data_IF_519270153049
#
_entry.id   IF_519270153049
#
_cell.length_a   1.000
_cell.length_b   1.000
_cell.length_c   1.000
_cell.angle_alpha   90.00
_cell.angle_beta   90.00
_cell.angle_gamma   90.00
#
_symmetry.space_group_name_H-M   'P 1'
#
loop_
_entity.id
_entity.type
_entity.pdbx_description
1 polymer ?
#
# COMPACT_ATOMS: atom_id res chain seq x y z
N UNK A 1 -12.68 -12.38 -27.80
CA UNK A 1 -13.10 -13.61 -27.80
C UNK A 1 -12.65 -14.48 -27.06
N UNK A 2 -12.99 -14.90 -25.78
CA UNK A 2 -12.21 -15.35 -25.19
C UNK A 2 -11.27 -16.41 -25.80
N UNK A 3 -10.19 -16.75 -25.35
CA UNK A 3 -9.69 -17.97 -25.99
C UNK A 3 -10.12 -19.18 -25.40
N UNK A 4 -10.09 -19.96 -25.76
CA UNK A 4 -10.71 -21.59 -25.56
C UNK A 4 -10.55 -22.31 -24.24
N UNK A 5 -10.01 -22.00 -23.21
CA UNK A 5 -9.61 -22.41 -21.86
C UNK A 5 -10.21 -21.34 -20.55
N UNK A 6 -11.15 -21.07 -20.92
CA UNK A 6 -11.64 -19.81 -19.72
C UNK A 6 -11.13 -19.41 -18.72
N UNK A 7 -10.24 -18.99 -19.25
CA UNK A 7 -9.02 -18.01 -18.32
C UNK A 7 -10.07 -16.34 -18.82
N UNK A 8 -9.98 -15.62 -17.56
CA UNK A 8 -10.46 -14.06 -17.60
C UNK A 8 -9.35 -13.43 -18.22
N UNK A 9 -9.28 -12.49 -18.73
CA UNK A 9 -8.51 -11.57 -19.80
C UNK A 9 -9.10 -9.77 -19.18
N UNK A 10 -7.83 -8.93 -19.21
CA UNK A 10 -8.04 -8.12 -19.20
C UNK A 10 -8.90 -6.84 -20.27
N UNK A 11 -9.88 -6.30 -19.77
CA UNK A 11 -10.74 -5.82 -20.93
C UNK A 11 -10.59 -4.70 -22.10
N UNK A 12 -9.15 -4.02 -21.04
CA UNK A 12 -8.38 -3.19 -21.97
C UNK A 12 -7.13 -2.94 -21.40
N UNK A 13 -5.93 -2.06 -22.69
CA UNK A 13 -4.64 -1.99 -22.08
C UNK A 13 -4.50 -0.93 -20.90
N UNK A 14 -5.28 0.16 -20.97
CA UNK A 14 -5.37 1.14 -19.54
C UNK A 14 -6.16 0.04 -18.82
N UNK A 15 -7.38 -0.49 -18.33
CA UNK A 15 -7.45 -1.12 -17.39
C UNK A 15 -6.27 -2.09 -16.40
N UNK A 16 -5.84 -2.79 -17.30
CA UNK A 16 -4.99 -3.41 -17.13
C UNK A 16 -3.52 -2.43 -16.32
N UNK A 17 -3.42 -1.37 -16.82
CA UNK A 17 -1.96 -0.54 -16.15
C UNK A 17 -2.89 0.38 -14.79
N UNK A 18 -3.84 0.58 -14.92
CA UNK A 18 -4.77 1.18 -13.70
C UNK A 18 -4.98 0.10 -12.39
N UNK A 19 -5.17 -0.79 -13.08
CA UNK A 19 -5.13 -2.11 -11.60
C UNK A 19 -3.62 -2.41 -11.12
N UNK A 20 -2.79 -2.50 -11.88
CA UNK A 20 -1.48 -2.44 -11.46
C UNK A 20 -0.87 -1.75 -10.77
N UNK A 21 -0.80 -0.52 -11.16
CA UNK A 21 -0.82 0.87 -10.61
C UNK A 21 -1.82 1.12 -9.27
N UNK A 22 -2.86 0.39 -8.86
CA UNK A 22 -3.30 0.43 -7.98
C UNK A 22 -2.99 -1.10 -6.77
N UNK A 23 -2.54 -1.62 -7.50
CA UNK A 23 -2.09 -2.46 -6.60
C UNK A 23 -0.38 -2.33 -5.86
N UNK A 24 -0.09 -1.13 -6.29
CA UNK A 24 1.53 -0.73 -5.99
C UNK A 24 1.16 0.69 -5.38
N UNK A 25 0.16 1.61 -5.24
CA UNK A 25 -0.27 2.96 -4.78
C UNK A 25 -1.26 2.54 -3.94
N UNK A 26 -1.05 2.41 -2.50
CA UNK A 26 -1.48 2.15 -1.59
C UNK A 26 -0.95 3.02 0.03
N UNK A 27 -1.39 1.99 1.25
CA UNK A 27 -1.19 2.37 2.40
C UNK A 27 0.13 2.91 2.59
N UNK A 28 1.09 1.96 1.60
CA UNK A 28 2.33 2.06 1.68
C UNK A 28 2.86 3.22 1.65
N UNK A 29 2.39 4.56 0.12
CA UNK A 29 2.40 5.68 -0.57
C UNK A 29 2.14 6.60 0.78
N UNK A 30 1.05 6.47 1.37
CA UNK A 30 -0.08 7.59 2.46
C UNK A 30 0.50 7.60 4.03
N UNK A 31 0.85 6.23 4.53
CA UNK A 31 1.02 5.96 5.76
C UNK A 31 2.78 5.53 5.68
N UNK A 32 2.80 4.69 5.08
CA UNK A 32 4.47 3.59 5.29
C UNK A 32 5.77 4.40 5.13
N UNK A 33 5.66 5.48 3.81
CA UNK A 33 6.73 6.28 3.18
C UNK A 33 7.16 7.44 4.39
N UNK A 34 6.03 8.21 4.64
CA UNK A 34 6.34 9.16 5.25
C UNK A 34 6.88 8.87 6.74
N UNK A 35 6.41 7.71 7.59
CA UNK A 35 7.09 7.09 8.88
C UNK A 35 8.38 6.85 8.30
N UNK A 36 8.78 6.21 7.00
CA UNK A 36 9.55 5.26 6.80
C UNK A 36 11.06 7.02 6.19
N UNK A 37 10.52 8.06 5.94
CA UNK A 37 11.40 8.97 5.45
C UNK A 37 11.73 9.28 6.96
N UNK A 38 11.10 10.03 7.77
CA UNK A 38 10.68 10.87 8.98
C UNK A 38 12.25 9.71 9.98
N UNK A 39 11.53 8.67 9.80
CA UNK A 39 12.84 7.97 10.76
C UNK A 39 13.87 7.82 10.57
N UNK A 40 14.37 8.18 9.32
CA UNK A 40 15.47 7.69 8.55
C UNK A 40 15.86 8.70 8.14
N UNK A 41 16.01 10.17 8.50
CA UNK A 41 16.31 11.39 8.05
C UNK A 41 15.89 12.07 7.14
N UNK A 42 14.76 11.97 6.91
CA UNK A 42 14.67 12.92 5.80
C UNK A 42 15.27 12.66 3.96
N UNK A 43 15.64 13.09 3.72
CA UNK A 43 16.34 13.70 2.80
C UNK A 43 17.79 12.32 2.79
N UNK A 44 18.23 12.25 3.91
CA UNK A 44 18.89 11.13 3.78
C UNK A 44 18.61 9.84 3.13
N UNK A 45 17.18 9.45 3.60
CA UNK A 45 16.55 8.50 3.10
C UNK A 45 16.32 8.00 1.56
N UNK A 46 15.96 9.76 1.00
CA UNK A 46 15.56 9.48 -0.14
C UNK A 46 16.38 9.31 -1.23
N UNK A 47 18.23 8.95 -0.77
CA UNK A 47 18.98 9.13 -1.70
C UNK A 47 19.07 7.51 -1.91
N UNK A 48 19.17 6.58 -0.97
CA UNK A 48 19.47 4.69 -1.03
C UNK A 48 18.05 4.30 -1.34
N UNK A 49 16.84 5.13 -1.66
CA UNK A 49 15.40 5.03 -1.73
C UNK A 49 15.03 5.00 -3.30
N UNK A 50 15.95 5.97 -3.69
CA UNK A 50 15.99 6.22 -5.33
C UNK A 50 17.20 5.27 -6.11
N UNK A 51 17.92 5.29 -5.42
CA UNK A 51 19.23 4.02 -6.21
C UNK A 51 18.36 2.44 -5.63
N UNK A 52 17.55 2.47 -4.55
CA UNK A 52 17.45 1.00 -4.93
C UNK A 52 16.09 1.12 -5.37
N UNK A 53 15.53 2.33 -6.21
CA UNK A 53 14.29 2.31 -6.80
C UNK A 53 14.54 1.61 -8.32
N UNK A 54 15.88 1.97 -8.92
CA UNK A 54 16.40 1.60 -10.19
C UNK A 54 17.12 0.86 -10.16
N UNK A 55 17.89 0.21 -8.96
CA UNK A 55 18.62 -1.05 -9.21
C UNK A 55 17.63 -2.29 -8.64
N UNK A 56 16.87 -1.95 -7.89
CA UNK A 56 16.26 -3.16 -7.11
C UNK A 56 14.41 -3.05 -8.28
N UNK A 57 14.14 -2.64 -7.56
CA UNK A 57 12.24 -2.01 -7.85
C UNK A 57 12.45 -1.81 -9.36
N UNK A 58 13.06 -1.33 -10.31
CA UNK A 58 12.78 -1.60 -12.16
C UNK A 58 12.58 -2.83 -12.28
N UNK A 59 14.21 -3.29 -12.17
CA UNK A 59 14.11 -4.79 -12.46
C UNK A 59 13.67 -5.77 -12.12
N UNK A 60 13.28 -5.74 -10.59
CA UNK A 60 12.85 -7.09 -10.31
C UNK A 60 10.77 -6.70 -10.58
N UNK A 61 10.25 -5.70 -11.10
CA UNK A 61 8.80 -5.51 -11.51
C UNK A 61 8.89 -6.11 -12.79
N UNK A 62 10.00 -5.70 -13.82
CA UNK A 62 10.38 -6.39 -15.02
C UNK A 62 10.17 -8.10 -15.02
N UNK A 63 11.22 -8.54 -14.14
CA UNK A 63 10.96 -10.11 -14.08
C UNK A 63 9.71 -10.72 -13.20
N UNK A 64 9.10 -10.03 -12.74
CA UNK A 64 7.61 -10.54 -12.04
C UNK A 64 6.44 -10.33 -13.17
N UNK A 65 6.53 -9.56 -13.77
CA UNK A 65 5.86 -9.28 -15.20
C UNK A 65 6.00 -10.29 -16.18
N UNK A 66 7.47 -10.68 -16.22
CA UNK A 66 8.06 -11.55 -17.59
C UNK A 66 7.34 -13.03 -16.64
N UNK A 67 7.46 -13.28 -15.52
CA UNK A 67 6.92 -14.70 -14.90
C UNK A 67 5.67 -14.94 -15.23
N UNK A 68 4.94 -13.77 -14.86
CA UNK A 68 3.41 -13.86 -14.65
C UNK A 68 3.19 -14.08 -15.82
N UNK A 69 3.14 -13.08 -17.35
CA UNK A 69 3.40 -13.55 -18.68
C UNK A 69 3.55 -14.96 -18.84
N UNK A 70 5.08 -15.77 -18.70
CA UNK A 70 4.93 -16.10 -19.25
C UNK A 70 4.07 -17.80 -18.74
N UNK A 71 4.14 -18.26 -17.21
CA UNK A 71 3.21 -18.98 -16.35
C UNK A 71 1.52 -18.89 -16.90
N UNK A 72 1.37 -17.58 -17.22
CA UNK A 72 -0.02 -17.61 -17.72
C UNK A 72 -0.11 -18.50 -19.02
N UNK A 73 1.08 -18.18 -20.05
CA UNK A 73 0.53 -18.85 -20.92
C UNK A 73 0.51 -20.27 -20.99
N UNK A 74 0.78 -21.33 -20.10
CA UNK A 74 0.33 -22.99 -19.74
C UNK A 74 -0.37 -22.70 -18.25
N UNK A 75 -1.25 -21.57 -18.26
CA UNK A 75 -2.59 -21.78 -17.72
C UNK A 75 -2.52 -21.65 -15.99
N UNK A 76 -1.22 -21.25 -15.59
CA UNK A 76 -0.83 -21.03 -14.28
C UNK A 76 -0.87 -19.88 -14.02
N UNK A 77 -1.95 -18.96 -12.95
CA UNK A 77 -1.84 -17.78 -12.22
C UNK A 77 -1.58 -17.47 -11.09
N UNK A 78 -0.51 -18.70 -10.48
CA UNK A 78 0.19 -18.59 -9.04
C UNK A 78 1.80 -18.77 -9.11
N UNK A 79 2.35 -18.74 -8.15
CA UNK A 79 3.88 -18.51 -7.90
C UNK A 79 4.36 -19.79 -7.94
N UNK A 80 3.61 -20.91 -7.45
CA UNK A 80 4.11 -21.96 -7.59
C UNK A 80 3.88 -23.16 -9.13
N UNK A 81 2.79 -22.58 -9.79
CA UNK A 81 2.97 -22.95 -11.27
C UNK A 81 3.92 -22.28 -11.88
N UNK A 82 3.42 -21.31 -11.73
CA UNK A 82 5.07 -20.01 -12.54
C UNK A 82 5.86 -20.86 -12.18
N UNK A 83 6.91 -21.66 -11.38
CA UNK A 83 8.24 -21.32 -10.89
C UNK A 83 8.36 -22.89 -11.48
N UNK A 84 7.37 -23.68 -11.31
CA UNK A 84 7.28 -25.34 -12.01
C UNK A 84 7.10 -25.42 -13.19
N UNK A 85 6.91 -23.80 -14.09
CA UNK A 85 6.79 -24.05 -15.82
C UNK A 85 8.38 -23.81 -16.21
N UNK A 86 8.84 -22.58 -15.23
CA UNK A 86 10.49 -22.12 -15.27
C UNK A 86 11.43 -22.84 -14.94
N UNK A 87 11.29 -23.96 -13.57
CA UNK A 87 12.15 -24.73 -13.50
C UNK A 87 11.60 -26.45 -13.35
N UNK A 88 12.05 -27.03 -13.74
CA UNK A 88 11.44 -28.28 -14.26
C UNK A 88 12.02 -29.15 -12.95
N UNK A 89 11.98 -28.99 -11.30
CA UNK A 89 12.62 -29.13 -10.30
C UNK A 89 11.08 -29.74 -8.98
N UNK A 90 11.14 -30.72 -8.23
CA UNK A 90 9.88 -30.51 -7.43
C UNK A 90 10.13 -29.44 -6.12
N UNK A 91 11.52 -29.21 -6.17
CA UNK A 91 11.50 -27.94 -5.12
C UNK A 91 11.03 -26.54 -5.65
N UNK A 92 10.92 -26.42 -6.94
CA UNK A 92 10.46 -25.06 -7.49
C UNK A 92 8.75 -24.77 -7.22
N UNK A 93 8.17 -26.29 -6.90
CA UNK A 93 6.53 -25.60 -6.22
C UNK A 93 6.57 -24.75 -4.70
N UNK A 94 7.92 -25.51 -3.98
CA UNK A 94 7.75 -24.61 -2.50
C UNK A 94 8.48 -23.46 -2.73
N UNK A 95 9.30 -23.39 -3.19
CA UNK A 95 10.17 -21.89 -3.29
C UNK A 95 8.62 -21.10 -3.74
N UNK A 96 7.67 -21.26 -5.06
CA UNK A 96 6.54 -20.84 -5.43
C UNK A 96 5.42 -20.20 -4.00
N UNK A 97 5.54 -21.16 -3.22
CA UNK A 97 4.34 -21.32 -2.14
C UNK A 97 5.13 -19.83 -1.00
N UNK A 98 6.38 -19.80 -1.09
CA UNK A 98 6.45 -18.59 -0.29
C UNK A 98 6.24 -17.64 -0.67
N UNK A 99 5.51 -17.16 -1.94
CA UNK A 99 5.04 -16.08 -2.86
C UNK A 99 3.44 -15.68 -2.24
N UNK A 100 2.88 -17.33 -2.22
CA UNK A 100 1.17 -17.11 -1.85
C UNK A 100 0.98 -17.09 -0.58
N UNK A 101 2.00 -17.68 0.55
CA UNK A 101 2.38 -17.54 1.74
C UNK A 101 2.66 -15.71 2.12
N UNK A 102 3.25 -15.12 1.76
CA UNK A 102 3.90 -13.81 2.44
C UNK A 102 2.35 -13.30 1.90
N UNK A 103 1.97 -13.26 0.49
CA UNK A 103 0.20 -12.18 0.34
C UNK A 103 -0.67 -12.71 1.47
N UNK A 104 -0.95 -14.41 1.61
CA UNK A 104 -1.73 -14.35 2.60
C UNK A 104 -1.36 -13.39 4.27
N UNK A 105 -0.15 -13.37 4.66
CA UNK A 105 -0.25 -12.42 6.17
C UNK A 105 -0.15 -11.24 5.92
N UNK A 106 0.46 -10.71 4.63
CA UNK A 106 -0.03 -9.47 4.37
C UNK A 106 -1.69 -9.26 4.17
N UNK A 107 -2.80 -10.29 3.36
CA UNK A 107 -3.72 -9.84 3.43
C UNK A 107 -4.74 -9.52 4.91
N UNK A 108 -4.10 -10.76 5.21
CA UNK A 108 -4.56 -10.48 6.95
C UNK A 108 -4.69 -9.46 7.74
N UNK A 109 -3.27 -8.62 7.93
CA UNK A 109 -3.26 -7.47 8.63
C UNK A 109 -3.36 -6.03 7.93
N UNK A 110 -3.16 -6.07 6.06
CA UNK A 110 -3.89 -4.91 5.48
C UNK A 110 -5.00 -4.78 5.07
N UNK A 111 -5.63 -5.84 5.50
CA UNK A 111 -7.50 -5.63 5.71
C UNK A 111 -7.73 -4.69 6.59
N UNK A 112 -7.11 -5.44 7.79
CA UNK A 112 -7.69 -5.15 9.30
C UNK A 112 -7.28 -3.20 9.16
N UNK A 113 -5.94 -2.90 9.09
CA UNK A 113 -5.65 -1.35 8.53
C UNK A 113 -6.81 -0.68 7.47
N UNK A 114 -7.10 -1.27 6.32
CA UNK A 114 -7.89 -0.81 5.63
C UNK A 114 -9.06 -0.67 6.64
N UNK A 115 -10.06 -1.05 6.96
CA UNK A 115 -10.79 -0.97 7.84
C UNK A 115 -10.53 -0.06 8.53
N UNK A 116 -9.83 0.07 9.12
CA UNK A 116 -9.60 1.43 9.96
C UNK A 116 -9.83 2.80 9.25
N UNK A 117 -9.62 2.51 7.82
CA UNK A 117 -9.52 3.68 7.29
C UNK A 117 -11.10 4.11 6.37
N UNK A 118 -11.80 3.45 6.27
CA UNK A 118 -13.15 3.18 6.28
C UNK A 118 -14.15 3.40 7.31
N UNK A 119 -13.54 3.01 8.54
CA UNK A 119 -14.20 3.60 9.62
C UNK A 119 -13.97 5.02 9.96
N UNK A 120 -12.58 5.93 10.15
CA UNK A 120 -12.31 6.73 10.12
C UNK A 120 -12.99 7.75 8.65
N UNK A 121 -13.10 7.07 7.55
CA UNK A 121 -14.14 7.87 6.73
C UNK A 121 -15.56 8.22 7.13
N UNK A 122 -16.23 6.96 7.94
CA UNK A 122 -17.38 7.26 8.42
C UNK A 122 -17.57 8.18 9.64
N UNK A 123 -16.62 7.96 10.76
CA UNK A 123 -16.26 9.16 11.68
C UNK A 123 -16.11 10.76 11.32
N UNK A 124 -15.39 10.92 9.81
CA UNK A 124 -15.37 12.25 9.53
C UNK A 124 -16.61 12.81 8.71
N UNK A 125 -17.67 11.93 8.00
CA UNK A 125 -18.89 11.89 7.98
C UNK A 125 -19.32 12.63 9.16
N UNK A 126 -19.69 11.63 10.34
CA UNK A 126 -20.14 11.74 11.45
C UNK A 126 -20.02 13.15 11.94
N UNK A 127 -18.78 13.81 12.49
CA UNK A 127 -17.99 14.89 13.32
C UNK A 127 -17.65 13.40 14.17
N UNK A 128 -17.42 12.79 14.41
CA UNK A 128 -17.43 12.33 16.31
C UNK A 128 -16.01 12.13 16.67
N UNK A 129 -15.15 12.66 16.04
CA UNK A 129 -13.73 12.91 16.62
C UNK A 129 -13.35 14.17 16.42
N UNK A 130 -14.44 15.59 15.94
CA UNK A 130 -14.05 16.76 15.80
C UNK A 130 -13.57 17.42 16.45
N UNK A 131 -14.29 17.27 17.77
CA UNK A 131 -13.52 17.62 19.28
C UNK A 131 -12.30 17.20 19.61
N UNK A 132 -11.29 16.33 18.79
CA UNK A 132 -9.96 15.90 19.33
C UNK A 132 -8.94 16.99 18.76
N UNK A 133 -8.69 17.76 19.32
CA UNK A 133 -7.83 18.48 18.57
C UNK A 133 -6.00 18.65 19.25
N UNK A 134 -6.06 17.47 20.12
CA UNK A 134 -4.93 17.03 20.11
C UNK A 134 -3.70 15.85 19.88
N UNK A 135 -2.71 16.09 19.52
CA UNK A 135 -2.61 14.72 19.18
C UNK A 135 -2.51 13.05 20.21
N UNK A 136 -2.83 13.80 21.49
CA UNK A 136 -3.02 12.82 22.91
C UNK A 136 -4.07 12.05 22.70
N UNK A 137 -4.64 13.18 22.46
CA UNK A 137 -6.75 12.80 22.40
C UNK A 137 -6.82 12.02 21.31
N UNK A 138 -6.37 12.67 19.68
CA UNK A 138 -6.24 11.32 18.56
C UNK A 138 -5.61 10.45 18.42
N UNK A 139 -4.75 10.24 19.68
CA UNK A 139 -4.15 8.49 20.04
C UNK A 139 -5.18 7.94 20.76
N UNK A 140 -5.38 8.83 21.59
CA UNK A 140 -6.24 7.69 22.40
C UNK A 140 -7.87 7.22 21.56
N UNK A 141 -7.85 8.48 20.78
CA UNK A 141 -9.68 8.17 20.23
C UNK A 141 -9.41 6.46 19.17
N UNK A 142 -7.97 6.81 18.71
CA UNK A 142 -7.68 5.44 17.58
C UNK A 142 -7.26 4.23 18.74
N UNK A 143 -6.38 4.40 19.63
CA UNK A 143 -6.32 3.65 20.77
C UNK A 143 -7.28 2.12 21.21
N UNK A 144 -8.43 3.26 21.67
CA UNK A 144 -9.96 3.02 21.83
C UNK A 144 -10.70 2.86 21.33
N UNK A 145 -10.81 2.94 19.66
CA UNK A 145 -11.34 2.03 18.51
C UNK A 145 -10.55 1.04 18.06
N UNK A 146 -9.13 0.56 18.23
CA UNK A 146 -8.64 -0.63 18.43
C UNK A 146 -8.62 -1.59 19.32
N UNK A 147 -9.25 -1.41 20.71
CA UNK A 147 -9.83 -2.32 21.48
C UNK A 147 -8.26 -2.32 22.56
N UNK A 148 -7.14 -1.14 22.11
CA UNK A 148 -6.12 -1.29 22.92
C UNK A 148 -6.26 -0.67 24.33
N UNK A 149 -7.31 0.00 24.62
CA UNK A 149 -7.34 1.05 25.72
C UNK A 149 -8.77 1.24 25.84
N UNK A 150 -9.51 1.36 26.73
CA UNK A 150 -10.88 1.87 27.41
C UNK A 150 -11.05 3.06 27.31
N UNK A 151 -11.75 4.19 25.52
CA UNK A 151 -11.53 5.35 25.52
C UNK A 151 -13.24 5.88 25.89
N UNK A 152 -13.79 6.96 25.38
CA UNK A 152 -14.67 7.90 25.48
C UNK A 152 -15.68 7.35 24.60
N UNK A 153 -15.27 7.28 23.16
CA UNK A 153 -16.22 6.97 22.03
C UNK A 153 -16.23 4.76 21.83
N UNK A 154 -15.14 4.51 22.06
CA UNK A 154 -15.25 3.16 21.84
C UNK A 154 -14.54 2.25 23.38
N UNK A 155 -15.73 1.57 23.93
CA UNK A 155 -15.66 0.75 24.86
C UNK A 155 -15.25 -0.58 24.76
N UNK A 156 -15.30 -1.06 23.59
CA UNK A 156 -14.98 -2.45 22.95
C UNK A 156 -13.98 -2.18 21.96
N UNK A 157 -13.58 -3.39 21.11
CA UNK A 157 -12.98 -3.83 20.23
C UNK A 157 -14.10 -3.95 18.72
N UNK A 158 -15.65 -4.22 19.13
CA UNK A 158 -16.07 -4.71 18.23
C UNK A 158 -16.93 -4.17 17.25
N UNK A 159 -16.79 -2.63 17.21
CA UNK A 159 -16.84 -1.98 16.03
C UNK A 159 -15.34 -1.67 15.25
N UNK A 160 -14.54 -2.16 15.21
CA UNK A 160 -13.13 -2.03 14.57
C UNK A 160 -13.14 -3.46 13.66
N UNK A 161 -14.18 -4.85 14.45
CA UNK A 161 -14.65 -5.37 13.94
C UNK A 161 -15.34 -5.77 12.93
N UNK A 162 -16.33 -5.47 13.84
CA UNK A 162 -18.01 -4.74 12.56
C UNK A 162 -17.57 -4.31 11.43
N UNK A 163 -16.52 -3.29 11.07
CA UNK A 163 -15.97 -2.48 10.07
C UNK A 163 -14.93 -3.44 9.18
N UNK A 164 -14.65 -4.37 9.53
CA UNK A 164 -13.55 -5.28 9.25
C UNK A 164 -14.05 -6.34 8.40
N UNK A 165 -15.42 -6.53 9.29
CA UNK A 165 -16.01 -7.61 8.25
C UNK A 165 -17.20 -7.11 7.18
N UNK A 166 -17.40 -5.62 7.05
CA UNK A 166 -17.92 -4.95 5.99
C UNK A 166 -16.71 -4.78 5.17
N UNK A 167 -15.65 -4.56 5.88
CA UNK A 167 -14.77 -4.01 4.59
C UNK A 167 -13.96 -5.19 3.78
N UNK A 168 -13.61 -6.14 4.38
CA UNK A 168 -13.30 -7.92 3.73
C UNK A 168 -15.01 -8.37 3.39
N UNK A 169 -16.20 -7.87 3.60
CA UNK A 169 -17.11 -8.00 2.57
C UNK A 169 -17.25 -7.54 1.02
N UNK A 170 -16.93 -6.08 1.54
CA UNK A 170 -16.57 -5.33 0.44
C UNK A 170 -15.04 -5.95 -1.00
N UNK A 171 -14.38 -6.36 -0.24
CA UNK A 171 -12.85 -6.78 -0.99
C UNK A 171 -13.34 -8.18 -1.63
N UNK A 172 -14.04 -9.12 -1.31
CA UNK A 172 -14.67 -10.35 -1.49
C UNK A 172 -15.38 -9.82 -2.71
N UNK A 173 -16.87 -9.17 -2.46
CA UNK A 173 -17.78 -8.74 -3.67
C UNK A 173 -17.02 -8.29 -4.97
N UNK A 174 -15.91 -7.74 -4.73
CA UNK A 174 -15.19 -7.11 -5.84
C UNK A 174 -14.00 -7.99 -7.20
N UNK A 175 -13.67 -9.19 -5.99
CA UNK A 175 -13.08 -10.15 -6.14
C UNK A 175 -14.23 -10.98 -6.68
N UNK A 176 -15.85 -11.37 -6.49
CA UNK A 176 -15.88 -12.30 -7.01
C UNK A 176 -16.72 -12.17 -7.85
N UNK A 177 -16.11 -10.77 -8.51
CA UNK A 177 -17.32 -10.41 -10.24
C UNK A 177 -15.75 -10.68 -11.13
N UNK A 178 -14.34 -10.94 -10.74
CA UNK A 178 -13.39 -11.52 -11.65
C UNK A 178 -12.17 -9.99 -11.79
N UNK A 179 -11.51 -10.33 -12.39
CA UNK A 179 -10.23 -9.55 -13.20
C UNK A 179 -11.19 -8.15 -13.80
N UNK A 180 -11.88 -8.59 -15.00
CA UNK A 180 -12.53 -7.50 -15.90
C UNK A 180 -13.49 -6.72 -14.92
N UNK A 181 -14.66 -7.68 -15.02
CA UNK A 181 -15.78 -6.57 -14.29
C UNK A 181 -15.80 -6.63 -12.90
N UNK A 182 -14.53 -6.57 -12.29
CA UNK A 182 -14.42 -6.31 -10.72
C UNK A 182 -13.16 -5.59 -10.63
N UNK A 183 -12.12 -6.38 -10.31
CA UNK A 183 -10.30 -5.40 -10.52
C UNK A 183 -10.28 -3.96 -11.34
N UNK A 184 -10.63 -4.59 -12.47
CA UNK A 184 -10.61 -3.40 -13.42
C UNK A 184 -11.39 -2.23 -13.58
N UNK A 185 -12.78 -2.56 -13.25
CA UNK A 185 -13.94 -1.50 -12.88
C UNK A 185 -13.45 -0.75 -12.18
N UNK A 186 -13.27 -1.69 -10.68
CA UNK A 186 -12.93 -0.41 -9.40
C UNK A 186 -11.65 0.28 -9.59
N UNK A 187 -10.72 -0.17 -10.85
CA UNK A 187 -9.46 0.50 -10.91
C UNK A 187 -9.83 1.77 -11.74
N UNK A 188 -10.06 1.67 -12.76
CA UNK A 188 -10.63 2.72 -13.52
C UNK A 188 -11.33 3.83 -12.91
N UNK A 189 -11.92 3.67 -11.68
CA UNK A 189 -12.49 4.18 -11.44
C UNK A 189 -12.11 5.08 -10.03
N UNK A 190 -11.44 4.11 -9.20
CA UNK A 190 -10.76 4.19 -7.81
C UNK A 190 -9.34 5.23 -7.75
N UNK A 191 -8.79 4.48 -9.02
CA UNK A 191 -7.16 5.05 -8.98
C UNK A 191 -7.19 6.58 -9.35
N UNK A 192 -8.12 7.60 -10.59
CA UNK A 192 -8.54 8.72 -11.24
C UNK A 192 -8.69 9.58 -9.41
N UNK A 193 -9.51 9.11 -8.61
CA UNK A 193 -10.56 9.72 -7.35
C UNK A 193 -9.03 9.76 -6.89
N UNK A 194 -8.40 8.66 -6.17
CA UNK A 194 -7.35 8.87 -5.47
C UNK A 194 -6.05 9.63 -5.96
N UNK A 195 -6.04 9.99 -6.92
CA UNK A 195 -5.21 11.09 -7.48
C UNK A 195 -5.72 12.39 -7.39
N UNK A 196 -7.14 12.48 -7.50
CA UNK A 196 -7.74 13.84 -7.25
C UNK A 196 -7.69 13.96 -5.74
N UNK A 197 -8.32 13.09 -5.31
CA UNK A 197 -8.08 13.70 -3.64
C UNK A 197 -6.45 13.88 -3.29
N UNK A 198 -5.76 12.88 -3.81
CA UNK A 198 -4.04 13.14 -3.11
C UNK A 198 -3.78 14.82 -3.25
N UNK A 199 -4.67 15.15 -4.89
CA UNK A 199 -4.00 16.74 -5.65
C UNK A 199 -4.49 17.81 -4.43
N UNK A 200 -5.65 17.37 -4.38
CA UNK A 200 -6.74 18.23 -3.19
C UNK A 200 -5.90 18.34 -1.84
N UNK A 201 -5.90 17.24 -1.43
CA UNK A 201 -5.11 17.52 -0.09
C UNK A 201 -3.53 18.27 -0.15
N UNK A 202 -2.77 17.90 -1.18
CA UNK A 202 -1.62 18.44 -1.01
C UNK A 202 -1.54 19.90 -1.27
N UNK A 203 -2.20 20.25 -2.80
CA UNK A 203 -2.80 21.96 -2.29
C UNK A 203 -3.11 22.54 -1.03
N UNK A 204 -4.23 21.76 -0.39
CA UNK A 204 -4.57 22.17 0.87
C UNK A 204 -3.35 22.35 2.05
N UNK A 205 -2.38 21.22 1.91
CA UNK A 205 -1.35 21.29 2.94
C UNK A 205 -0.42 22.28 2.92
N UNK A 206 0.09 22.41 1.03
CA UNK A 206 0.87 24.25 0.78
C UNK A 206 0.20 25.17 1.13
N UNK A 207 -1.30 25.46 1.80
CA UNK A 207 -1.73 26.67 2.42
C UNK A 207 -2.29 25.99 4.08
N UNK A 208 -1.59 25.51 3.96
CA UNK A 208 -1.65 25.38 6.18
C UNK A 208 -1.00 26.10 6.37
N UNK A 209 0.33 26.76 6.02
CA UNK A 209 1.44 27.91 6.55
C UNK A 209 1.99 27.46 7.96
N UNK A 210 1.63 27.57 8.86
CA UNK A 210 2.38 26.88 10.05
C UNK A 210 1.54 25.96 11.17
N UNK A 211 1.26 25.10 11.36
CA UNK A 211 0.31 24.50 11.97
C UNK A 211 0.56 25.06 13.52
N UNK A 212 1.33 24.94 14.12
CA UNK A 212 1.60 25.26 15.43
C UNK A 212 2.60 26.57 15.54
N UNK A 213 1.86 27.38 15.31
CA UNK A 213 2.60 29.10 16.22
C UNK A 213 3.57 29.00 17.15
N UNK A 214 3.31 28.20 17.94
CA UNK A 214 4.41 27.71 19.37
C UNK A 214 5.98 27.25 18.77
N UNK A 215 5.70 26.69 17.42
CA UNK A 215 6.94 25.72 16.53
C UNK A 215 7.05 26.39 15.88
N UNK A 216 7.41 27.26 15.23
CA UNK A 216 7.55 28.18 13.65
C UNK A 216 8.41 27.17 13.02
N UNK A 217 8.84 26.91 13.33
CA UNK A 217 9.73 25.94 12.60
C UNK A 217 9.07 24.42 12.03
N UNK A 218 8.12 24.03 12.97
CA UNK A 218 7.42 23.14 12.23
C UNK A 218 6.53 23.25 10.68
N UNK A 219 7.13 24.54 10.15
CA UNK A 219 6.44 24.81 8.51
C UNK A 219 6.53 23.91 7.99
N UNK A 220 5.06 23.87 7.09
CA UNK A 220 5.35 23.30 5.77
C UNK A 220 6.73 23.09 4.83
N UNK A 221 7.28 24.70 4.92
CA UNK A 221 8.23 24.75 3.69
C UNK A 221 9.85 23.16 4.28
N UNK A 222 9.72 23.96 5.73
CA UNK A 222 10.44 23.07 6.35
C UNK A 222 10.10 21.59 6.24
N UNK A 223 9.34 21.05 6.32
CA UNK A 223 8.73 19.44 6.22
C UNK A 223 9.46 19.02 5.02
N UNK A 224 9.05 19.95 3.98
CA UNK A 224 9.70 19.91 2.72
C UNK A 224 10.84 20.06 2.34
N UNK A 225 11.38 20.54 3.07
CA UNK A 225 12.74 20.72 3.29
C UNK A 225 13.63 19.66 3.93
N UNK A 226 13.08 19.10 4.92
CA UNK A 226 13.67 18.16 5.60
C UNK A 226 13.38 16.76 4.76
N UNK A 227 12.62 16.73 3.92
CA UNK A 227 12.19 15.30 3.56
C UNK A 227 13.46 15.54 2.06
N UNK A 228 13.78 16.69 1.58
CA UNK A 228 14.29 16.60 0.44
C UNK A 228 15.76 17.24 0.38
N UNK A 229 16.34 17.89 1.75
CA UNK A 229 17.78 18.44 1.49
C UNK A 229 18.44 17.46 1.94
N UNK A 230 19.46 16.63 0.47
CA UNK A 230 20.14 15.65 1.26
C UNK A 230 21.32 15.68 2.04
N UNK A 231 21.24 14.79 2.94
CA UNK A 231 22.07 14.49 4.26
C UNK A 231 22.78 13.71 4.18
N UNK A 232 24.04 13.17 3.67
CA UNK A 232 25.53 12.17 3.06
C UNK A 232 25.82 11.67 4.36
N UNK A 233 26.01 12.64 5.18
CA UNK A 233 26.43 12.16 6.75
C UNK A 233 26.16 11.00 7.39
N UNK A 234 24.75 10.77 7.38
CA UNK A 234 23.72 9.65 7.45
C UNK A 234 23.99 8.55 6.76
N UNK A 235 24.97 8.79 5.42
CA UNK A 235 24.50 7.23 4.66
C UNK A 235 25.42 6.39 4.83
N UNK A 236 26.44 6.53 5.87
CA UNK A 236 27.26 5.90 6.57
C UNK A 236 26.59 4.67 7.29
N UNK A 237 25.10 5.01 8.07
CA UNK A 237 24.04 4.11 8.74
C UNK A 237 23.28 2.71 7.45
N UNK A 238 24.10 1.60 7.82
CA UNK A 238 23.27 0.70 7.49
C UNK A 238 21.90 0.32 7.59
N UNK A 239 21.18 0.73 8.40
CA UNK A 239 20.07 0.85 8.88
C UNK A 239 18.76 1.46 7.95
N UNK A 240 19.30 2.91 7.14
CA UNK A 240 18.95 3.46 6.16
C UNK A 240 18.57 2.54 5.18
N UNK A 241 19.87 2.56 4.53
CA UNK A 241 19.70 1.43 3.92
C UNK A 241 19.06 0.17 3.30
N UNK A 242 19.04 -0.24 4.52
CA UNK A 242 17.69 -1.82 4.45
C UNK A 242 16.61 -1.31 4.72
N UNK A 243 15.88 0.02 5.39
CA UNK A 243 14.37 0.77 5.42
C UNK A 243 14.36 1.09 4.16
N UNK A 244 15.39 1.40 3.08
CA UNK A 244 14.79 2.34 1.77
C UNK A 244 14.85 1.22 1.31
N UNK A 245 15.43 -0.24 0.92
CA UNK A 245 15.36 -1.38 0.18
C UNK A 245 13.96 -1.77 0.59
N UNK A 246 13.56 -1.93 2.00
CA UNK A 246 12.20 -2.96 2.43
C UNK A 246 10.85 -1.96 2.08
N UNK A 247 11.32 -0.48 2.02
CA UNK A 247 10.49 0.24 1.07
C UNK A 247 10.13 0.23 -0.17
N UNK A 248 11.02 0.00 -1.10
CA UNK A 248 11.15 -0.63 -2.43
C UNK A 248 10.12 -1.50 -2.27
N UNK A 249 10.25 -2.91 -1.62
CA UNK A 249 9.74 -3.88 -1.60
C UNK A 249 8.18 -3.87 -1.74
N UNK A 250 7.84 -2.81 -0.47
CA UNK A 250 6.63 -2.68 -0.10
C UNK A 250 6.01 -2.26 -0.89
N UNK A 251 6.63 -1.06 -1.39
CA UNK A 251 5.50 -0.05 -2.19
C UNK A 251 5.61 -0.58 -3.74
N UNK A 252 6.31 -1.18 -3.98
CA UNK A 252 6.13 -1.57 -5.52
C UNK A 252 5.06 -2.96 -5.56
N UNK A 253 5.01 -3.82 -4.71
CA UNK A 253 4.01 -4.54 -4.03
C UNK A 253 5.09 -5.97 -4.56
N UNK A 254 6.61 -5.97 -4.88
CA UNK A 254 7.61 -6.83 -5.39
C UNK A 254 7.90 -7.87 -4.10
N UNK A 255 8.20 -9.31 -4.96
CA UNK A 255 8.53 -10.25 -3.99
C UNK A 255 7.20 -11.04 -3.45
N UNK A 256 5.88 -10.50 -3.42
CA UNK A 256 5.03 -10.80 -2.82
C UNK A 256 3.78 -11.85 -3.47
N UNK A 257 4.38 -12.15 -4.63
CA UNK A 257 3.55 -12.97 -5.87
C UNK A 257 2.53 -12.41 -6.20
N UNK A 258 2.27 -11.02 -5.92
CA UNK A 258 0.74 -10.24 -6.35
C UNK A 258 1.16 -9.27 -7.82
N UNK A 259 1.72 -9.44 -8.03
CA UNK A 259 2.50 -8.34 -9.65
C UNK A 259 2.55 -9.94 -10.89
N UNK A 260 2.26 -10.81 -10.61
CA UNK A 260 2.37 -11.86 -11.64
C UNK A 260 1.10 -11.86 -12.50
N UNK A 261 1.06 -10.97 -13.26
CA UNK A 261 -0.10 -11.34 -13.70
C UNK A 261 -0.62 -11.76 -15.37
#
# INVERSE_FOLDING_TARGET
>A
MPDNNGREQWGSKIGLILAVAGNAVGLGNFLRFPVQAAQNGGGAFMIPYFIFFLILGIPLMWIEWGIGRHGGRFNHGSAPGMFDVLWKHKLSKYFGTLGLFMSMIILIYYTYIESWTLGYSFFSLTGLYFDQTTADTMRNFLYSYQGKEVGQHFTSILPAYALMLVTFGLNFWVLYKGISKGIEKLAKIALPLLIIFAAILAVRIMFLGTPDLAVPENSVWNGFAFIWNPNISLLSNPSIWLAAAGQIFFTLSVGMGTIHA
#
